data_IF_462437398240
#
_entry.id   IF_462437398240
#
_cell.length_a   1.000
_cell.length_b   1.000
_cell.length_c   1.000
_cell.angle_alpha   90.00
_cell.angle_beta   90.00
_cell.angle_gamma   90.00
#
_symmetry.space_group_name_H-M   'P 1'
#
loop_
_entity.id
_entity.type
_entity.pdbx_description
1 polymer ?
#
# COMPACT_ATOMS: atom_id res chain seq x y z
N UNK A 1 39.53 34.28 -7.21
CA UNK A 1 39.83 33.00 -6.60
C UNK A 1 39.10 32.76 -5.51
N UNK A 2 38.01 32.73 -5.20
CA UNK A 2 36.54 32.36 -3.81
C UNK A 2 37.11 30.69 -3.80
N UNK A 3 37.47 30.49 -2.90
CA UNK A 3 37.87 28.92 -2.39
C UNK A 3 36.07 28.65 -1.81
N UNK A 4 35.67 27.70 -3.22
CA UNK A 4 34.59 27.15 -2.53
C UNK A 4 34.69 26.36 -1.38
N UNK A 5 33.87 26.49 -0.01
CA UNK A 5 34.00 25.83 1.04
C UNK A 5 33.79 24.45 0.56
N UNK A 6 34.55 23.25 0.60
CA UNK A 6 34.13 21.85 0.26
C UNK A 6 33.51 21.53 1.48
N UNK A 7 32.14 21.50 1.30
CA UNK A 7 30.76 20.67 2.51
C UNK A 7 31.69 19.73 2.69
N UNK A 8 31.85 18.97 3.85
CA UNK A 8 32.62 18.00 4.04
C UNK A 8 31.56 17.54 5.13
N UNK A 9 31.34 16.25 5.05
CA UNK A 9 30.42 15.64 5.80
C UNK A 9 31.21 14.36 6.82
N UNK A 10 31.46 14.71 8.15
CA UNK A 10 31.83 13.87 9.04
C UNK A 10 31.42 12.47 9.07
N UNK A 11 32.33 11.82 10.21
CA UNK A 11 31.57 9.87 10.08
C UNK A 11 30.48 9.87 10.60
N UNK A 12 29.19 10.07 10.31
CA UNK A 12 27.53 10.07 10.36
C UNK A 12 27.65 8.74 11.72
N UNK A 13 26.61 9.06 12.25
CA UNK A 13 26.14 8.82 14.02
C UNK A 13 25.44 7.64 13.67
N UNK A 14 25.03 7.09 12.54
CA UNK A 14 23.96 6.04 11.90
C UNK A 14 24.77 4.79 11.20
N UNK A 15 23.85 4.08 10.73
CA UNK A 15 24.22 2.66 9.88
C UNK A 15 24.44 3.48 8.80
N UNK A 16 25.74 2.70 7.68
CA UNK A 16 25.92 2.99 6.49
C UNK A 16 25.51 1.61 5.98
N UNK A 17 24.19 2.79 4.94
CA UNK A 17 23.63 1.64 3.84
C UNK A 17 24.17 1.64 2.69
N UNK A 18 23.83 0.30 2.16
CA UNK A 18 24.60 0.42 0.76
C UNK A 18 23.29 -0.97 -0.20
N UNK A 19 23.87 -0.84 -1.23
CA UNK A 19 22.80 -1.63 -2.57
C UNK A 19 23.85 -1.94 -3.33
N UNK A 20 23.88 -3.23 -3.48
CA UNK A 20 24.58 -3.82 -4.86
C UNK A 20 23.96 -3.64 -5.96
N UNK A 21 24.28 -3.19 -7.21
CA UNK A 21 23.75 -2.51 -8.44
C UNK A 21 24.94 -3.32 -9.38
N UNK A 22 23.95 -3.66 -10.56
CA UNK A 22 24.30 -4.37 -12.01
C UNK A 22 25.64 -4.38 -11.97
N UNK A 23 26.79 -5.57 -12.06
CA UNK A 23 28.39 -5.53 -12.29
C UNK A 23 28.89 -5.14 -11.26
N UNK A 24 28.59 -5.55 -10.10
CA UNK A 24 29.08 -5.13 -8.71
C UNK A 24 29.60 -3.78 -7.69
N UNK A 25 28.95 -2.89 -8.42
CA UNK A 25 29.07 -1.88 -8.22
C UNK A 25 28.04 -1.35 -7.05
N UNK A 26 28.88 -0.76 -5.85
CA UNK A 26 28.34 -0.84 -4.72
C UNK A 26 27.57 0.96 -4.40
N UNK A 27 26.53 1.18 -4.12
CA UNK A 27 26.31 2.59 -3.96
C UNK A 27 25.91 2.45 -1.96
N UNK A 28 26.82 3.69 -1.67
CA UNK A 28 26.36 3.82 -0.17
C UNK A 28 25.39 5.38 -0.27
N UNK A 29 24.88 4.79 1.34
CA UNK A 29 23.88 6.09 1.68
C UNK A 29 23.75 6.04 3.28
N UNK A 30 23.86 7.53 3.67
CA UNK A 30 23.88 7.47 5.10
C UNK A 30 23.00 8.51 4.97
N UNK A 31 22.20 8.42 6.66
CA UNK A 31 21.03 9.47 6.78
C UNK A 31 21.41 10.65 7.99
N UNK A 32 21.17 11.69 7.83
CA UNK A 32 22.16 12.64 8.41
C UNK A 32 20.60 13.34 9.21
N UNK A 33 20.41 13.28 10.33
CA UNK A 33 19.00 14.24 11.15
C UNK A 33 19.54 15.58 10.89
N UNK A 34 18.46 16.43 10.15
CA UNK A 34 18.34 17.93 10.75
C UNK A 34 17.66 18.45 11.61
N UNK A 35 17.92 19.62 11.81
CA UNK A 35 17.90 20.28 13.28
C UNK A 35 16.03 20.56 13.51
N UNK A 36 15.46 20.48 12.35
CA UNK A 36 14.10 20.57 12.66
C UNK A 36 13.65 19.16 12.83
N UNK A 37 13.85 18.01 12.80
CA UNK A 37 13.23 16.74 12.99
C UNK A 37 13.27 16.26 11.85
N UNK A 38 13.56 16.86 10.80
CA UNK A 38 13.87 15.96 9.40
C UNK A 38 15.25 14.91 8.92
N UNK A 39 15.21 14.36 8.26
CA UNK A 39 16.47 13.56 7.83
C UNK A 39 16.64 13.66 6.12
N UNK A 40 18.07 13.54 6.22
CA UNK A 40 18.46 13.56 4.22
C UNK A 40 19.22 12.36 4.31
N UNK A 41 18.49 11.60 3.57
CA UNK A 41 19.38 10.33 2.86
C UNK A 41 20.89 11.00 2.08
N UNK A 42 22.03 10.69 2.25
CA UNK A 42 22.80 11.20 1.31
C UNK A 42 23.65 9.97 0.71
N UNK A 43 23.73 10.31 -0.66
CA UNK A 43 23.87 9.08 -1.38
C UNK A 43 25.57 8.79 -2.06
N UNK A 44 26.36 8.56 -1.91
CA UNK A 44 27.80 8.66 -2.16
C UNK A 44 28.73 7.38 -2.70
N UNK A 45 29.69 7.68 -3.56
CA UNK A 45 30.20 6.21 -3.90
C UNK A 45 31.64 5.56 -3.14
N UNK A 46 32.36 4.58 -3.94
CA UNK A 46 32.72 3.83 -2.86
C UNK A 46 34.65 5.00 -2.21
N UNK A 47 34.88 6.06 -3.24
CA UNK A 47 35.71 6.92 -3.24
C UNK A 47 35.14 7.98 -2.32
N UNK A 48 33.84 7.73 -0.94
CA UNK A 48 33.21 8.84 -0.86
C UNK A 48 32.67 9.92 -1.37
N UNK A 49 32.78 10.71 -2.10
CA UNK A 49 31.99 11.31 -3.44
C UNK A 49 30.60 11.58 -3.03
N UNK A 50 30.05 12.33 -2.83
CA UNK A 50 28.32 12.67 -2.52
C UNK A 50 28.33 12.91 -3.81
N UNK A 51 27.52 12.64 -4.57
CA UNK A 51 26.79 12.46 -5.69
C UNK A 51 24.71 12.72 -5.60
N UNK A 52 24.24 12.69 -4.54
CA UNK A 52 23.25 12.78 -4.79
C UNK A 52 22.34 12.64 -3.17
N UNK A 53 21.04 13.50 -3.02
CA UNK A 53 20.86 13.82 -1.84
C UNK A 53 18.84 13.27 -1.53
N UNK A 54 18.32 12.93 -0.70
CA UNK A 54 16.70 13.32 -0.71
C UNK A 54 16.57 13.55 0.49
N UNK A 55 15.82 13.90 0.67
CA UNK A 55 14.90 14.84 2.33
C UNK A 55 13.40 14.22 3.05
N UNK A 56 13.50 13.63 3.83
CA UNK A 56 12.64 13.30 4.40
C UNK A 56 12.04 13.65 5.96
N UNK A 57 10.77 13.50 5.82
CA UNK A 57 10.19 13.97 7.46
C UNK A 57 10.40 13.88 8.35
N UNK A 58 11.54 12.75 8.64
CA UNK A 58 12.07 11.67 9.11
C UNK A 58 12.99 11.24 9.52
N UNK A 59 13.84 10.50 10.26
CA UNK A 59 14.74 9.60 10.00
C UNK A 59 14.07 7.87 9.66
N UNK A 60 13.26 7.75 10.65
CA UNK A 60 12.68 6.34 10.06
C UNK A 60 11.89 6.43 8.68
N UNK A 61 11.61 7.36 8.44
CA UNK A 61 11.00 7.49 6.94
C UNK A 61 12.33 7.31 5.86
N UNK A 62 13.30 7.88 5.87
CA UNK A 62 14.46 8.11 5.06
C UNK A 62 14.49 5.97 5.60
N UNK A 63 15.08 5.73 6.55
CA UNK A 63 15.39 4.36 6.42
C UNK A 63 14.31 3.16 5.80
N UNK A 64 12.89 3.56 6.27
CA UNK A 64 11.83 2.84 5.54
C UNK A 64 12.18 2.92 3.33
N UNK A 65 12.42 3.93 3.49
CA UNK A 65 12.23 4.12 1.83
C UNK A 65 13.78 3.83 1.54
N UNK A 66 15.09 3.44 2.08
CA UNK A 66 16.51 2.91 1.78
C UNK A 66 15.74 1.45 1.61
N UNK A 67 14.85 0.67 2.93
CA UNK A 67 14.70 -0.59 2.41
C UNK A 67 13.80 -0.69 1.61
N UNK A 68 12.88 -0.20 1.56
CA UNK A 68 11.96 -0.29 0.15
C UNK A 68 12.88 -0.59 -0.81
N UNK A 69 13.54 0.66 -1.24
CA UNK A 69 14.16 0.49 -2.57
C UNK A 69 15.72 -0.39 -2.57
N UNK A 70 15.75 -1.48 -1.41
CA UNK A 70 16.77 -2.42 -1.79
C UNK A 70 17.94 -2.03 -1.25
N UNK A 71 18.36 -1.23 -0.43
CA UNK A 71 19.18 -0.91 0.46
C UNK A 71 19.14 -1.93 1.82
N UNK A 72 20.59 -1.95 2.58
CA UNK A 72 20.28 -2.89 3.38
C UNK A 72 21.45 -1.97 4.30
N UNK A 73 21.06 -2.31 5.80
CA UNK A 73 22.25 -1.90 6.46
C UNK A 73 23.43 -2.29 6.19
N UNK A 74 25.18 -1.90 6.62
CA UNK A 74 25.78 -2.76 6.31
C UNK A 74 26.00 -3.61 7.49
N UNK A 75 25.73 -3.13 8.80
CA UNK A 75 25.79 -4.19 10.12
C UNK A 75 24.56 -5.12 10.19
N UNK A 76 23.74 -5.14 9.15
CA UNK A 76 22.84 -6.71 8.76
C UNK A 76 23.79 -7.40 7.71
N UNK A 77 24.87 -7.12 7.19
CA UNK A 77 25.44 -8.33 6.70
C UNK A 77 26.74 -8.15 6.67
N UNK A 78 27.36 -8.95 8.03
CA UNK A 78 28.68 -9.02 8.24
C UNK A 78 29.50 -9.78 6.90
N UNK A 79 28.96 -10.67 6.27
CA UNK A 79 29.86 -11.25 5.34
C UNK A 79 30.33 -10.28 4.17
N UNK A 80 28.93 -9.21 3.64
CA UNK A 80 29.73 -8.36 2.79
C UNK A 80 30.58 -7.26 3.37
N UNK A 81 30.05 -6.85 4.72
CA UNK A 81 31.11 -6.10 5.76
C UNK A 81 32.81 -6.58 4.94
N UNK A 82 32.86 -7.59 5.10
CA UNK A 82 34.46 -8.44 5.21
C UNK A 82 34.91 -7.86 3.67
N UNK A 83 34.10 -8.32 2.54
CA UNK A 83 34.46 -8.41 1.27
C UNK A 83 34.28 -7.00 0.91
N UNK A 84 33.55 -5.95 1.03
CA UNK A 84 33.36 -4.51 0.18
C UNK A 84 34.09 -3.55 1.25
N UNK A 85 34.37 -3.96 2.53
CA UNK A 85 34.95 -3.03 3.33
C UNK A 85 34.55 -1.81 3.42
N UNK A 86 34.70 -0.62 4.28
CA UNK A 86 34.28 0.67 4.79
C UNK A 86 34.59 1.78 3.88
N UNK A 87 33.41 2.49 3.17
CA UNK A 87 33.86 3.75 3.03
C UNK A 87 34.94 4.78 3.78
N UNK A 88 35.25 5.49 3.28
CA UNK A 88 36.46 6.71 3.86
C UNK A 88 35.62 7.68 4.14
N UNK A 89 35.60 8.70 5.23
CA UNK A 89 35.18 9.36 6.02
C UNK A 89 36.41 10.69 6.08
N UNK A 90 36.05 11.93 5.91
CA UNK A 90 34.99 12.96 5.19
C UNK A 90 34.46 12.45 4.22
N UNK A 91 33.16 12.18 4.06
CA UNK A 91 32.28 12.39 2.14
C UNK A 91 32.35 13.93 1.87
N UNK A 92 33.04 14.12 0.57
CA UNK A 92 32.60 15.06 -0.47
C UNK A 92 32.02 15.29 -1.10
N UNK A 93 31.71 16.43 -1.23
CA UNK A 93 30.38 17.37 -2.35
C UNK A 93 31.42 16.84 -3.95
N UNK A 94 30.46 16.17 -4.56
CA UNK A 94 31.59 16.04 -5.72
C UNK A 94 30.02 16.68 -7.24
N UNK A 95 30.37 17.98 -7.42
CA UNK A 95 29.44 18.40 -8.48
C UNK A 95 29.31 17.87 -10.18
N UNK A 96 30.23 16.75 -10.17
CA UNK A 96 30.43 16.22 -11.40
C UNK A 96 30.72 14.68 -11.35
N UNK A 97 29.89 14.01 -10.26
CA UNK A 97 29.93 12.52 -10.58
C UNK A 97 29.11 12.09 -11.82
N UNK A 98 29.77 11.16 -12.50
CA UNK A 98 29.12 10.41 -13.85
C UNK A 98 28.14 9.41 -13.39
N UNK A 99 27.96 9.37 -12.17
CA UNK A 99 27.24 8.09 -11.52
C UNK A 99 25.58 8.41 -12.16
N UNK A 100 25.01 7.37 -11.79
CA UNK A 100 23.17 7.50 -11.88
C UNK A 100 22.68 8.16 -10.64
N UNK A 101 21.97 9.26 -10.97
CA UNK A 101 21.18 9.74 -9.77
C UNK A 101 20.43 8.76 -8.96
N UNK A 102 20.61 8.28 -8.13
CA UNK A 102 20.32 6.84 -7.36
C UNK A 102 18.84 7.26 -6.79
N UNK A 103 18.30 8.65 -6.37
CA UNK A 103 16.97 9.07 -6.13
C UNK A 103 16.29 9.00 -6.77
N UNK A 104 16.69 9.08 -8.38
CA UNK A 104 15.65 8.83 -9.39
C UNK A 104 15.35 7.76 -10.30
N UNK A 105 14.04 7.64 -10.97
CA UNK A 105 13.71 6.41 -12.28
C UNK A 105 14.11 5.64 -11.95
N UNK A 106 15.02 4.92 -12.70
CA UNK A 106 15.27 3.31 -12.50
C UNK A 106 15.74 2.97 -11.18
N UNK A 107 16.76 3.77 -10.43
CA UNK A 107 16.93 3.41 -8.82
C UNK A 107 16.26 3.71 -7.63
N UNK A 108 15.57 4.40 -8.24
CA UNK A 108 14.46 5.21 -6.83
C UNK A 108 12.97 5.00 -7.48
N UNK A 109 12.22 3.55 -6.55
CA UNK A 109 10.71 4.28 -6.38
C UNK A 109 10.57 4.86 -5.02
N UNK A 110 9.82 6.12 -6.12
CA UNK A 110 9.05 6.33 -4.67
C UNK A 110 8.16 5.54 -3.50
N UNK A 111 8.58 5.46 -2.28
CA UNK A 111 7.91 4.42 -1.36
C UNK A 111 6.18 4.76 -1.32
N UNK A 112 4.92 4.06 -1.72
CA UNK A 112 4.11 4.37 -1.20
C UNK A 112 3.76 4.91 0.14
N UNK A 113 3.18 5.71 0.23
CA UNK A 113 2.86 6.72 0.95
C UNK A 113 2.46 6.12 2.49
N UNK A 114 2.47 5.23 2.44
CA UNK A 114 2.27 3.77 3.66
C UNK A 114 3.46 3.43 3.94
N UNK A 115 4.47 3.12 3.74
CA UNK A 115 5.84 3.36 3.64
C UNK A 115 6.60 4.31 4.32
N UNK A 116 6.10 5.61 4.26
CA UNK A 116 7.23 6.69 4.61
C UNK A 116 6.33 7.95 5.55
N UNK A 117 5.30 7.73 6.27
CA UNK A 117 5.25 8.28 7.80
C UNK A 117 4.00 7.95 8.49
N UNK A 118 4.28 7.00 9.65
CA UNK A 118 3.10 7.24 10.54
C UNK A 118 3.50 7.06 12.05
N UNK A 119 3.37 7.87 12.92
CA UNK A 119 3.77 7.76 14.70
C UNK A 119 3.15 6.90 14.84
N UNK A 120 3.54 6.48 15.90
CA UNK A 120 3.11 5.39 17.03
C UNK A 120 1.95 4.23 16.68
N UNK A 121 2.70 3.01 16.80
CA UNK A 121 1.78 1.93 16.99
C UNK A 121 0.78 1.38 16.94
N UNK A 122 0.77 1.31 16.01
CA UNK A 122 -0.17 -0.64 15.79
C UNK A 122 0.55 -1.66 15.54
N UNK A 123 0.64 -2.49 16.95
CA UNK A 123 1.33 -3.95 15.91
C UNK A 123 0.07 -4.60 15.22
N UNK A 124 0.87 -5.04 14.36
CA UNK A 124 0.49 -5.97 13.21
C UNK A 124 0.61 -7.31 14.49
N UNK A 125 -1.02 -7.32 14.62
CA UNK A 125 -1.63 -8.45 15.03
C UNK A 125 -0.98 -10.24 14.93
N UNK A 126 -0.13 -10.63 15.47
CA UNK A 126 0.03 -12.04 15.16
C UNK A 126 -1.95 -12.34 14.66
N UNK A 127 -1.58 -12.77 13.13
CA UNK A 127 -3.58 -13.27 12.77
C UNK A 127 -3.64 -12.88 11.68
N UNK A 128 -3.00 -12.10 10.30
CA UNK A 128 -3.19 -12.17 9.17
C UNK A 128 -2.23 -13.36 8.63
N UNK A 129 -1.26 -13.98 8.97
CA UNK A 129 -0.79 -14.99 8.46
C UNK A 129 -1.82 -16.20 7.78
N UNK A 130 -3.13 -16.04 8.27
CA UNK A 130 -4.07 -17.26 8.69
C UNK A 130 -4.69 -17.20 6.85
N UNK A 131 -4.59 -15.76 6.40
CA UNK A 131 -4.82 -15.77 5.47
C UNK A 131 -4.40 -16.15 4.71
N UNK A 132 -3.21 -15.30 4.18
CA UNK A 132 -2.04 -15.30 3.74
C UNK A 132 -1.58 -17.10 3.40
N UNK A 133 -1.75 -17.96 4.50
CA UNK A 133 -1.43 -19.25 4.35
C UNK A 133 -2.76 -20.04 3.79
N UNK A 134 -4.07 -19.55 3.83
CA UNK A 134 -4.67 -20.06 3.28
C UNK A 134 -5.17 -19.87 1.58
N UNK A 135 -4.89 -18.83 1.55
CA UNK A 135 -4.92 -18.59 -0.08
C UNK A 135 -3.76 -18.84 -0.63
N UNK A 136 -2.09 -19.03 -0.51
CA UNK A 136 -0.79 -19.70 -1.13
C UNK A 136 -1.47 -19.92 -2.56
N UNK A 137 -1.65 -21.26 -1.97
CA UNK A 137 -2.49 -22.33 -3.04
C UNK A 137 -3.84 -22.35 -4.23
N UNK A 138 -4.81 -21.12 -3.78
CA UNK A 138 -6.06 -21.51 -4.10
C UNK A 138 -6.71 -19.77 -4.58
N UNK A 139 -5.67 -19.07 -4.07
CA UNK A 139 -5.80 -17.46 -5.06
C UNK A 139 -5.95 -17.76 -6.47
N UNK A 140 -5.24 -18.14 -7.07
CA UNK A 140 -5.01 -17.79 -8.64
C UNK A 140 -6.47 -18.75 -8.96
N UNK A 141 -6.60 -19.38 -8.57
CA UNK A 141 -8.65 -20.67 -8.94
C UNK A 141 -9.49 -19.98 -8.31
N UNK A 142 -9.31 -19.02 -7.15
CA UNK A 142 -10.60 -18.33 -6.66
C UNK A 142 -10.68 -16.77 -8.38
N UNK A 143 -9.63 -16.36 -8.48
CA UNK A 143 -9.61 -15.55 -9.22
C UNK A 143 -10.33 -15.81 -10.71
N UNK A 144 -9.76 -16.95 -11.37
CA UNK A 144 -10.15 -17.60 -12.15
C UNK A 144 -11.63 -17.71 -12.75
N UNK A 145 -12.17 -18.23 -11.09
CA UNK A 145 -13.74 -18.87 -11.43
C UNK A 145 -14.32 -17.33 -10.85
N UNK A 146 -13.57 -16.05 -10.79
CA UNK A 146 -14.31 -14.98 -9.78
C UNK A 146 -14.35 -14.68 -11.52
N UNK A 147 -13.35 -14.55 -12.41
CA UNK A 147 -13.19 -14.10 -13.68
C UNK A 147 -14.06 -14.63 -14.87
N UNK A 148 -14.75 -16.16 -15.03
CA UNK A 148 -15.68 -16.82 -15.50
C UNK A 148 -16.86 -16.29 -14.89
N UNK A 149 -16.77 -15.72 -13.54
CA UNK A 149 -18.28 -15.62 -13.36
C UNK A 149 -19.28 -16.25 -12.38
N UNK A 150 -18.11 -17.42 -12.05
CA UNK A 150 -18.92 -18.10 -11.42
C UNK A 150 -18.01 -19.28 -10.13
N UNK A 151 -18.54 -19.11 -8.72
CA UNK A 151 -17.78 -19.71 -7.93
C UNK A 151 -17.89 -21.31 -7.82
N UNK A 152 -16.75 -22.20 -7.94
CA UNK A 152 -17.45 -23.47 -7.76
C UNK A 152 -16.59 -24.50 -6.54
N UNK A 153 -15.63 -23.45 -5.97
CA UNK A 153 -14.63 -24.59 -4.78
C UNK A 153 -14.83 -23.36 -3.91
N UNK A 154 -13.56 -23.98 -2.78
CA UNK A 154 -14.20 -23.73 -1.22
C UNK A 154 -13.23 -22.29 -0.35
N UNK A 155 -13.46 -21.19 -0.94
CA UNK A 155 -12.45 -20.77 -0.81
C UNK A 155 -12.97 -19.21 -0.10
N UNK A 156 -14.80 -19.10 -0.20
CA UNK A 156 -15.11 -17.96 0.87
C UNK A 156 -14.46 -17.32 1.45
N UNK A 157 -14.71 -17.51 2.75
CA UNK A 157 -14.13 -16.96 4.22
C UNK A 157 -12.67 -16.36 4.14
N UNK A 158 -11.78 -17.01 3.30
CA UNK A 158 -10.71 -16.41 3.28
C UNK A 158 -10.30 -15.09 2.18
N UNK A 159 -10.65 -15.35 1.14
CA UNK A 159 -10.50 -14.42 -0.12
C UNK A 159 -11.55 -13.07 0.34
N UNK A 160 -13.15 -13.15 0.43
CA UNK A 160 -14.14 -12.74 1.29
C UNK A 160 -14.57 -12.80 2.85
N UNK A 161 -13.67 -12.37 3.54
CA UNK A 161 -13.69 -12.53 4.98
C UNK A 161 -14.83 -11.80 5.56
N UNK A 162 -15.26 -11.83 6.43
CA UNK A 162 -16.25 -11.10 7.36
C UNK A 162 -16.18 -10.89 8.78
N UNK A 163 -17.06 -9.83 9.43
CA UNK A 163 -16.72 -10.01 11.12
C UNK A 163 -17.48 -11.32 11.42
N UNK A 164 -16.33 -11.26 12.84
CA UNK A 164 -16.60 -12.52 13.41
C UNK A 164 -17.98 -12.57 13.88
N UNK A 165 -18.89 -13.81 14.68
CA UNK A 165 -19.66 -13.88 15.05
C UNK A 165 -21.18 -14.02 13.79
N UNK A 166 -21.03 -13.74 12.60
CA UNK A 166 -21.69 -13.89 11.62
C UNK A 166 -22.17 -15.19 11.37
N UNK A 167 -20.98 -16.20 11.45
CA UNK A 167 -20.83 -17.62 10.84
C UNK A 167 -20.74 -18.44 12.32
N UNK A 168 -21.40 -19.94 12.32
CA UNK A 168 -21.17 -20.66 13.57
C UNK A 168 -20.25 -22.09 13.04
N UNK A 169 -19.98 -21.81 11.57
CA UNK A 169 -18.84 -22.82 11.16
C UNK A 169 -17.51 -22.67 11.84
N UNK A 170 -16.60 -24.14 11.85
CA UNK A 170 -15.64 -23.57 12.46
C UNK A 170 -14.22 -22.75 11.38
N UNK A 171 -14.58 -22.75 10.27
CA UNK A 171 -13.62 -22.03 9.19
C UNK A 171 -14.20 -20.09 9.35
N UNK A 172 -15.78 -20.09 9.44
CA UNK A 172 -16.32 -18.69 9.89
C UNK A 172 -15.70 -18.17 10.82
N UNK A 173 -15.46 -19.18 12.15
CA UNK A 173 -14.48 -18.47 13.12
C UNK A 173 -12.86 -18.24 13.07
N UNK A 174 -12.43 -19.42 12.40
CA UNK A 174 -11.00 -19.36 11.92
C UNK A 174 -10.43 -18.35 11.05
N UNK A 175 -11.60 -17.81 10.08
CA UNK A 175 -11.38 -16.93 9.29
C UNK A 175 -11.96 -15.68 9.40
N UNK A 176 -12.93 -15.34 10.40
CA UNK A 176 -13.64 -14.23 10.86
C UNK A 176 -12.63 -12.99 11.42
N UNK A 177 -12.86 -12.16 10.76
CA UNK A 177 -12.48 -10.72 11.36
C UNK A 177 -12.92 -10.39 12.64
N UNK A 178 -11.65 -10.22 13.49
CA UNK A 178 -12.31 -10.00 14.65
C UNK A 178 -12.70 -8.39 15.23
N UNK A 179 -12.30 -7.32 14.19
CA UNK A 179 -12.71 -6.27 14.57
C UNK A 179 -12.31 -5.09 13.15
N UNK A 180 -12.63 -3.84 13.42
CA UNK A 180 -12.66 -3.02 12.48
C UNK A 180 -11.42 -2.80 12.21
N UNK A 181 -10.22 -2.59 13.06
CA UNK A 181 -8.67 -2.88 13.01
C UNK A 181 -8.42 -3.85 12.26
N UNK A 182 -8.70 -4.85 12.39
CA UNK A 182 -8.09 -5.69 11.33
C UNK A 182 -8.58 -5.85 10.35
N UNK A 183 -10.05 -5.30 10.05
CA UNK A 183 -10.36 -5.24 8.66
C UNK A 183 -9.21 -4.31 7.91
N UNK A 184 -8.78 -2.71 8.85
CA UNK A 184 -8.00 -1.62 8.05
C UNK A 184 -6.32 -2.34 7.93
N UNK A 185 -6.24 -3.54 9.15
CA UNK A 185 -4.68 -3.91 8.80
C UNK A 185 -4.79 -4.57 7.34
N UNK A 186 -5.69 -5.80 7.24
CA UNK A 186 -5.86 -6.14 6.25
C UNK A 186 -5.99 -5.71 5.05
N UNK A 187 -6.47 -4.69 5.27
CA UNK A 187 -6.46 -3.80 3.54
C UNK A 187 -5.09 -3.35 3.27
N UNK A 188 -4.71 -3.01 4.50
CA UNK A 188 -3.23 -2.39 4.45
C UNK A 188 -2.20 -2.98 3.65
N UNK A 189 -2.43 -4.49 4.34
CA UNK A 189 -1.08 -5.61 4.09
C UNK A 189 -0.80 -5.49 2.98
N UNK A 190 0.08 -5.54 2.58
CA UNK A 190 0.77 -5.44 0.83
C UNK A 190 0.46 -6.68 -0.20
N UNK A 191 0.33 -8.15 0.35
CA UNK A 191 -0.59 -9.26 -0.49
C UNK A 191 -1.97 -9.14 -0.31
N UNK A 192 -2.53 -9.53 0.79
CA UNK A 192 -4.10 -9.50 1.50
C UNK A 192 -4.25 -7.90 0.61
N UNK A 193 -4.44 -6.78 0.74
CA UNK A 193 -5.27 -5.82 0.68
C UNK A 193 -5.11 -5.78 -1.28
N UNK A 194 -3.89 -6.17 -1.83
CA UNK A 194 -3.67 -5.96 -3.16
C UNK A 194 -4.88 -7.47 -3.90
N UNK A 195 -4.87 -8.84 -3.24
CA UNK A 195 -5.51 -9.78 -3.69
C UNK A 195 -6.74 -9.58 -3.41
N UNK A 196 -7.35 -8.62 -2.31
CA UNK A 196 -8.69 -8.48 -2.38
C UNK A 196 -9.27 -7.42 -3.36
N UNK A 197 -8.22 -6.30 -3.84
CA UNK A 197 -8.75 -5.32 -4.66
C UNK A 197 -8.85 -5.73 -6.09
N UNK A 198 -7.80 -6.91 -6.09
CA UNK A 198 -8.04 -7.20 -7.74
C UNK A 198 -9.56 -8.01 -7.65
N UNK A 199 -9.65 -9.07 -6.48
CA UNK A 199 -10.96 -9.73 -6.60
C UNK A 199 -12.31 -8.32 -6.57
N UNK A 200 -12.28 -7.35 -5.96
CA UNK A 200 -13.37 -6.48 -6.18
C UNK A 200 -13.27 -5.90 -7.97
N UNK A 201 -11.93 -5.74 -8.61
CA UNK A 201 -12.04 -5.24 -9.64
C UNK A 201 -12.32 -5.96 -10.81
N UNK A 202 -12.44 -7.68 -10.73
CA UNK A 202 -13.13 -8.40 -11.50
C UNK A 202 -14.52 -8.64 -11.35
N UNK A 203 -14.68 -8.33 -10.24
CA UNK A 203 -16.10 -8.73 -9.68
C UNK A 203 -16.98 -7.08 -10.32
N UNK A 204 -16.34 -6.13 -10.15
CA UNK A 204 -16.69 -5.19 -11.03
C UNK A 204 -17.11 -4.67 -12.10
N UNK A 205 -15.82 -5.43 -13.41
CA UNK A 205 -15.92 -5.87 -14.79
C UNK A 205 -16.76 -6.74 -14.91
N UNK A 206 -17.04 -7.66 -14.53
CA UNK A 206 -18.41 -8.71 -14.69
C UNK A 206 -19.74 -7.96 -15.17
N UNK A 207 -20.51 -7.98 -16.20
CA UNK A 207 -21.77 -7.76 -16.74
C UNK A 207 -22.86 -8.45 -16.58
N UNK A 208 -23.80 -8.15 -16.47
CA UNK A 208 -25.11 -8.81 -16.37
C UNK A 208 -25.48 -9.82 -15.10
N UNK A 209 -24.37 -10.64 -14.78
CA UNK A 209 -24.63 -11.69 -13.47
C UNK A 209 -25.20 -10.78 -12.42
N UNK A 210 -26.09 -11.64 -11.63
CA UNK A 210 -26.31 -11.24 -9.78
C UNK A 210 -25.37 -11.45 -9.32
N UNK A 211 -24.91 -11.21 -7.72
CA UNK A 211 -24.54 -11.99 -6.71
C UNK A 211 -24.74 -13.28 -6.20
N UNK A 212 -25.67 -13.84 -6.38
CA UNK A 212 -26.46 -14.57 -6.02
C UNK A 212 -26.31 -15.67 -7.75
N UNK A 213 -26.29 -15.71 -8.77
CA UNK A 213 -25.72 -16.35 -9.74
C UNK A 213 -23.82 -16.58 -9.58
N UNK A 214 -23.25 -15.89 -9.23
CA UNK A 214 -21.93 -16.20 -9.33
C UNK A 214 -21.72 -16.61 -8.00
N UNK A 215 -22.06 -16.40 -7.04
CA UNK A 215 -21.75 -17.23 -5.33
C UNK A 215 -22.95 -18.21 -5.42
N UNK A 216 -23.56 -18.22 -5.64
CA UNK A 216 -25.32 -19.10 -5.06
C UNK A 216 -25.53 -18.18 -3.33
N UNK A 217 -27.10 -18.59 -3.44
CA UNK A 217 -27.37 -17.85 -2.27
C UNK A 217 -26.04 -17.57 -1.09
N UNK A 218 -26.05 -18.21 0.20
CA UNK A 218 -25.42 -18.54 1.12
C UNK A 218 -24.00 -17.32 0.99
N UNK A 219 -23.53 -17.58 -0.24
CA UNK A 219 -22.15 -16.90 -0.57
C UNK A 219 -22.24 -15.45 -0.70
N UNK A 220 -23.75 -15.24 -1.79
CA UNK A 220 -23.80 -13.87 -1.58
C UNK A 220 -24.41 -13.10 -0.45
N UNK A 221 -24.72 -13.29 0.18
CA UNK A 221 -24.88 -12.64 1.72
C UNK A 221 -23.40 -12.51 2.80
N UNK A 222 -22.36 -13.49 2.19
CA UNK A 222 -20.46 -13.64 2.84
C UNK A 222 -20.03 -12.60 2.22
N UNK A 223 -20.72 -12.23 0.88
CA UNK A 223 -19.98 -11.26 -0.26
C UNK A 223 -20.12 -9.66 0.34
N UNK A 224 -21.72 -9.73 0.54
CA UNK A 224 -21.96 -8.31 0.87
C UNK A 224 -21.67 -7.93 2.36
N UNK A 225 -22.02 -9.03 3.34
CA UNK A 225 -20.94 -8.82 4.77
C UNK A 225 -19.41 -8.13 4.76
N UNK A 226 -18.72 -9.11 3.65
CA UNK A 226 -17.26 -8.13 3.25
C UNK A 226 -17.37 -6.66 2.58
N UNK A 227 -18.01 -6.47 1.89
CA UNK A 227 -17.72 -5.65 1.39
C UNK A 227 -18.99 -4.59 2.17
N UNK A 228 -19.43 -4.65 3.02
CA UNK A 228 -19.71 -3.66 4.12
C UNK A 228 -18.69 -3.65 5.30
N UNK A 229 -18.25 -4.41 5.99
CA UNK A 229 -16.89 -4.45 6.64
C UNK A 229 -16.05 -3.77 5.73
N UNK A 230 -15.35 -3.84 4.64
CA UNK A 230 -14.52 -3.12 4.40
C UNK A 230 -14.92 -1.85 3.97
N UNK A 231 -15.88 -1.68 3.61
CA UNK A 231 -16.48 -0.13 2.97
C UNK A 231 -16.28 0.93 4.46
N UNK A 232 -16.60 0.10 5.64
CA UNK A 232 -16.73 1.09 6.78
C UNK A 232 -14.96 0.74 7.01
N UNK A 233 -14.17 0.25 6.93
CA UNK A 233 -12.68 0.25 7.22
C UNK A 233 -12.35 1.09 6.48
N UNK A 234 -12.60 1.05 5.05
CA UNK A 234 -11.83 2.13 4.43
C UNK A 234 -12.31 3.64 4.63
N UNK A 235 -13.83 3.93 5.04
CA UNK A 235 -14.23 5.18 4.92
C UNK A 235 -13.66 6.14 6.65
N UNK A 236 -12.89 5.61 7.33
CA UNK A 236 -12.43 5.77 8.46
C UNK A 236 -11.11 5.75 8.37
N UNK A 237 -10.08 6.01 6.80
CA UNK A 237 -8.75 6.09 6.46
C UNK A 237 -9.12 7.29 5.52
N UNK A 238 -10.10 7.82 5.02
CA UNK A 238 -10.41 8.95 4.51
C UNK A 238 -10.68 10.13 5.05
N UNK A 239 -11.49 9.86 6.42
CA UNK A 239 -11.37 10.80 7.44
C UNK A 239 -10.07 11.71 8.13
N UNK A 240 -9.17 10.72 7.85
CA UNK A 240 -7.66 10.90 8.74
C UNK A 240 -6.86 12.00 7.50
N UNK A 241 -7.68 11.97 6.11
CA UNK A 241 -6.89 12.82 5.27
C UNK A 241 -7.90 14.02 4.85
N UNK A 242 -8.19 14.20 5.39
CA UNK A 242 -9.28 15.27 5.09
C UNK A 242 -9.39 16.62 6.08
N UNK A 243 -8.75 17.07 7.33
CA UNK A 243 -8.09 17.84 7.74
C UNK A 243 -7.32 18.91 7.64
N UNK A 244 -7.08 19.22 6.48
CA UNK A 244 -5.92 20.09 5.82
C UNK A 244 -6.78 20.40 4.02
N UNK A 245 -7.00 21.86 4.43
CA UNK A 245 -6.65 22.91 3.33
C UNK A 245 -8.38 22.88 2.43
N UNK A 246 -8.63 23.91 1.80
CA UNK A 246 -10.02 24.19 1.57
C UNK A 246 -10.45 23.76 0.34
N UNK A 247 -12.18 23.79 0.40
CA UNK A 247 -13.27 24.21 -0.90
C UNK A 247 -12.45 24.66 -2.19
N UNK A 248 -12.57 23.79 -3.40
CA UNK A 248 -11.97 23.93 -4.39
C UNK A 248 -13.68 24.44 -5.08
N UNK A 249 -13.33 25.25 -5.94
CA UNK A 249 -14.81 25.79 -6.65
C UNK A 249 -14.92 25.30 -8.12
N UNK A 250 -16.32 24.75 -7.91
CA UNK A 250 -16.35 24.34 -9.17
C UNK A 250 -16.61 25.19 -10.81
N UNK A 251 -15.96 24.32 -11.15
CA UNK A 251 -15.60 24.73 -13.07
C UNK A 251 -16.86 25.14 -13.68
N UNK A 252 -17.08 26.32 -14.27
CA UNK A 252 -18.79 26.35 -14.96
C UNK A 252 -18.48 24.94 -16.57
N UNK A 253 -19.87 25.19 -16.63
CA UNK A 253 -19.91 23.81 -18.05
C UNK A 253 -19.99 24.44 -19.26
N UNK A 254 -19.16 24.61 -20.05
CA UNK A 254 -19.30 25.36 -21.48
C UNK A 254 -19.88 24.05 -22.26
N UNK A 255 -21.43 24.28 -22.86
CA UNK A 255 -22.01 23.35 -23.79
C UNK A 255 -21.70 23.49 -25.21
N UNK A 256 -21.06 22.60 -25.43
CA UNK A 256 -21.24 21.69 -27.14
C UNK A 256 -19.69 20.72 -26.96
N UNK A 257 -20.90 19.44 -27.22
CA UNK A 257 -20.28 18.35 -27.91
C UNK A 257 -21.43 16.77 -27.58
N UNK A 258 -21.96 16.80 -29.01
CA UNK A 258 -22.65 15.57 -29.46
C UNK A 258 -22.35 14.32 -28.87
N UNK A 259 -22.69 13.20 -28.48
CA UNK A 259 -22.70 12.02 -28.70
C UNK A 259 -21.01 11.17 -28.63
N UNK A 260 -21.31 10.76 -27.12
CA UNK A 260 -21.00 9.39 -26.80
C UNK A 260 -21.54 9.21 -25.87
N UNK A 261 -21.58 7.87 -25.60
CA UNK A 261 -22.46 7.22 -24.89
C UNK A 261 -22.83 7.73 -23.40
N UNK A 262 -23.31 7.95 -22.59
CA UNK A 262 -23.51 8.52 -21.33
C UNK A 262 -23.00 7.26 -20.71
N UNK A 263 -23.30 6.00 -20.72
CA UNK A 263 -22.17 4.91 -19.70
C UNK A 263 -21.05 4.72 -20.30
N UNK A 264 -20.59 5.30 -21.50
CA UNK A 264 -18.99 5.21 -21.47
C UNK A 264 -18.19 6.42 -20.48
N UNK A 265 -18.79 7.63 -20.63
CA UNK A 265 -18.16 8.66 -19.73
C UNK A 265 -18.54 8.16 -18.25
N UNK A 266 -19.64 7.61 -17.72
CA UNK A 266 -19.60 7.23 -16.46
C UNK A 266 -18.61 6.28 -16.06
N UNK A 267 -18.46 5.30 -17.09
CA UNK A 267 -17.28 4.20 -16.76
C UNK A 267 -16.08 4.76 -16.42
N UNK A 268 -15.28 5.96 -17.67
CA UNK A 268 -14.54 6.14 -17.42
C UNK A 268 -13.77 7.42 -16.46
N UNK A 269 -15.33 8.20 -15.83
CA UNK A 269 -15.15 8.74 -14.71
C UNK A 269 -14.91 8.01 -13.39
N UNK A 270 -15.83 6.75 -13.71
CA UNK A 270 -15.61 5.53 -12.66
C UNK A 270 -13.82 5.04 -12.41
N UNK A 271 -13.60 4.42 -13.78
CA UNK A 271 -12.32 3.98 -14.10
C UNK A 271 -11.32 4.93 -13.11
N UNK A 272 -11.91 6.15 -13.27
CA UNK A 272 -10.50 6.94 -12.89
C UNK A 272 -11.03 7.54 -11.03
N UNK A 273 -11.92 7.53 -10.44
CA UNK A 273 -12.19 7.65 -9.61
C UNK A 273 -11.96 6.41 -8.14
N UNK A 274 -11.49 4.72 -9.35
CA UNK A 274 -11.17 3.71 -8.75
C UNK A 274 -9.56 4.03 -8.78
N UNK A 275 -9.02 4.65 -9.38
CA UNK A 275 -7.60 4.87 -10.11
C UNK A 275 -7.07 5.75 -8.54
N UNK A 276 -7.98 6.81 -8.14
CA UNK A 276 -7.78 7.69 -7.13
C UNK A 276 -8.09 7.37 -5.81
N UNK A 277 -9.07 6.44 -5.53
CA UNK A 277 -9.54 5.99 -4.28
C UNK A 277 -10.25 4.20 -4.33
N UNK A 278 -8.78 3.25 -4.71
CA UNK A 278 -9.26 2.07 -4.94
C UNK A 278 -10.41 1.68 -3.75
N UNK A 279 -10.38 2.31 -2.83
CA UNK A 279 -11.38 1.31 -1.63
C UNK A 279 -12.77 1.94 -1.92
N UNK A 280 -12.78 3.29 -2.68
CA UNK A 280 -14.41 3.48 -2.81
C UNK A 280 -15.06 2.48 -3.52
N UNK A 281 -14.47 1.31 -4.21
CA UNK A 281 -14.95 0.23 -5.08
C UNK A 281 -15.86 -0.75 -4.39
N UNK A 282 -16.00 -0.77 -2.81
CA UNK A 282 -16.58 -1.83 -1.62
C UNK A 282 -18.04 -1.14 -1.88
N UNK A 283 -18.25 -0.16 -1.56
CA UNK A 283 -19.97 1.17 -1.60
C UNK A 283 -20.01 0.81 -3.48
N UNK A 284 -19.42 0.64 -4.14
CA UNK A 284 -19.43 0.56 -5.85
C UNK A 284 -20.44 -0.90 -5.99
N UNK A 285 -19.65 -2.07 -5.29
CA UNK A 285 -19.93 -3.48 -5.07
C UNK A 285 -21.83 -3.28 -4.85
N UNK A 286 -21.67 -2.89 -3.68
CA UNK A 286 -22.92 -2.90 -2.81
C UNK A 286 -23.60 -2.18 -3.20
N UNK A 287 -23.48 -1.13 -3.87
CA UNK A 287 -24.73 -0.65 -5.60
C UNK A 287 -24.98 -1.79 -6.77
N UNK A 288 -23.93 -2.59 -7.20
CA UNK A 288 -24.52 -3.08 -8.22
C UNK A 288 -24.73 -4.54 -8.00
N UNK A 289 -24.52 -4.81 -6.76
CA UNK A 289 -24.82 -6.37 -6.56
C UNK A 289 -25.87 -6.32 -5.29
N UNK A 290 -26.10 -5.13 -4.65
CA UNK A 290 -26.77 -5.48 -3.41
C UNK A 290 -27.77 -4.11 -3.27
N UNK A 291 -27.97 -3.38 -4.42
CA UNK A 291 -28.51 -2.07 -4.23
C UNK A 291 -28.17 -1.33 -3.10
N UNK A 292 -27.18 -0.84 -2.76
CA UNK A 292 -26.63 -0.13 -2.07
C UNK A 292 -26.68 -0.58 -0.78
N UNK A 293 -27.41 -2.02 -0.13
CA UNK A 293 -27.64 -2.09 0.56
C UNK A 293 -26.19 -2.77 1.83
N UNK A 294 -26.10 -2.52 2.59
CA UNK A 294 -24.94 -3.05 3.39
C UNK A 294 -25.41 -4.40 4.46
N UNK A 295 -24.60 -5.02 4.82
CA UNK A 295 -24.96 -5.86 6.29
C UNK A 295 -25.35 -5.58 7.29
N UNK A 296 -26.58 -5.44 7.69
CA UNK A 296 -27.04 -4.69 9.05
C UNK A 296 -26.67 -5.56 10.58
N UNK A 297 -26.04 -7.00 10.20
CA UNK A 297 -25.37 -7.50 11.33
C UNK A 297 -23.86 -6.95 11.35
N UNK A 298 -23.54 -7.15 10.29
CA UNK A 298 -21.98 -6.67 9.85
C UNK A 298 -21.50 -5.38 10.99
N UNK A 299 -22.75 -4.49 10.36
CA UNK A 299 -22.85 -2.80 10.93
C UNK A 299 -23.33 -3.23 12.58
N UNK A 300 -24.19 -3.89 13.45
CA UNK A 300 -24.13 -3.70 14.85
C UNK A 300 -23.00 -4.10 15.46
N UNK A 301 -22.47 -5.06 14.78
CA UNK A 301 -21.00 -6.40 16.18
C UNK A 301 -20.18 -4.66 15.65
N UNK A 302 -20.38 -4.11 14.67
CA UNK A 302 -19.28 -3.14 14.42
C UNK A 302 -19.66 -1.80 15.58
N UNK A 303 -20.58 -1.46 15.54
CA UNK A 303 -20.94 -0.49 16.72
C UNK A 303 -20.75 -1.28 18.12
N UNK A 304 -21.36 -2.22 18.36
CA UNK A 304 -20.82 -2.74 19.49
C UNK A 304 -19.56 -3.19 20.21
N UNK A 305 -18.80 -3.17 19.59
CA UNK A 305 -17.37 -2.87 20.00
C UNK A 305 -16.30 -1.81 19.72
N UNK A 306 -17.04 -0.51 19.36
CA UNK A 306 -16.74 0.79 19.46
C UNK A 306 -16.73 1.74 20.64
N UNK A 307 -17.82 0.73 21.61
CA UNK A 307 -18.01 1.18 23.21
C UNK A 307 -17.14 0.30 24.21
#
# INVERSE_FOLDING_TARGET
>A
MRTRDETTLAVPAGPLWFKVTGMLQQNWCTVVNQHDGKAEAVFFDDLSSVFDRLLFESRDDCERALRFNGFTPLDEDTGFREIAGEPSFPLRESARSHRPVYSSGEYWHVPPEEFVHRPARRRVREGLERFVKAQEQVFDVALSELRSGQKSTHWMWFIFPQIRGLGTSGMSRKFGIDSLDEARDYLDHALLGTRLMDCMSVLWALEGSSARDIFGSVDALKLRSCLTLFAKASASQLRRTTDDKPAFQSPQVDSSAQGSSSDQQAKAMFDHELARNPRFIFEQLLSKYFSGRADEKTLRILEEQDF
#
